data_IF_916046427234
#
_entry.id   IF_916046427234
#
_cell.length_a   1.000
_cell.length_b   1.000
_cell.length_c   1.000
_cell.angle_alpha   90.00
_cell.angle_beta   90.00
_cell.angle_gamma   90.00
#
_symmetry.space_group_name_H-M   'P 1'
#
loop_
_entity.id
_entity.type
_entity.pdbx_description
1 polymer ?
#
# COMPACT_ATOMS: atom_id res chain seq x y z
N UNK A 1 50.86 -30.33 -47.17
CA UNK A 1 50.64 -30.22 -45.67
C UNK A 1 49.53 -29.19 -45.48
N UNK A 2 48.04 -28.94 -44.95
CA UNK A 2 47.12 -28.27 -44.72
C UNK A 2 46.93 -28.56 -43.18
N UNK A 3 47.24 -27.88 -42.42
CA UNK A 3 46.80 -27.43 -40.77
C UNK A 3 45.17 -27.68 -40.95
N UNK A 4 44.68 -28.12 -39.89
CA UNK A 4 43.19 -28.53 -39.80
C UNK A 4 43.16 -27.26 -38.81
N UNK A 5 42.03 -26.68 -39.30
CA UNK A 5 41.70 -25.56 -38.78
C UNK A 5 40.46 -26.10 -37.52
N UNK A 6 40.52 -27.02 -36.47
CA UNK A 6 39.62 -27.98 -35.27
C UNK A 6 39.14 -26.45 -34.79
N UNK A 7 38.13 -25.75 -35.42
CA UNK A 7 37.41 -25.03 -34.52
C UNK A 7 36.41 -25.59 -33.35
N UNK A 8 37.23 -25.74 -32.30
CA UNK A 8 36.04 -26.63 -30.98
C UNK A 8 35.02 -25.76 -31.06
N UNK A 9 34.29 -25.73 -31.56
CA UNK A 9 32.97 -25.15 -31.42
C UNK A 9 32.62 -26.00 -29.99
N UNK A 10 32.41 -25.63 -28.80
CA UNK A 10 32.26 -25.71 -27.79
C UNK A 10 30.84 -25.75 -27.83
N UNK A 11 30.03 -26.51 -27.35
CA UNK A 11 28.84 -27.25 -27.30
C UNK A 11 28.26 -25.64 -26.71
N UNK A 12 27.59 -24.86 -27.71
CA UNK A 12 26.69 -24.18 -26.63
C UNK A 12 25.60 -25.21 -26.01
N UNK A 13 25.72 -24.89 -24.80
CA UNK A 13 24.58 -26.06 -24.32
C UNK A 13 23.43 -25.00 -24.36
N UNK A 14 22.68 -25.74 -25.58
CA UNK A 14 21.41 -25.92 -25.84
C UNK A 14 20.42 -26.39 -24.68
N UNK A 15 20.83 -25.70 -23.47
CA UNK A 15 19.52 -26.03 -22.40
C UNK A 15 18.04 -25.84 -22.98
N UNK A 16 17.73 -27.17 -23.63
CA UNK A 16 16.04 -27.64 -23.99
C UNK A 16 15.54 -27.29 -22.77
N UNK A 17 14.99 -25.91 -22.51
CA UNK A 17 13.51 -25.42 -21.86
C UNK A 17 12.40 -26.34 -21.50
N UNK A 18 12.29 -27.19 -20.43
CA UNK A 18 12.03 -28.53 -21.02
C UNK A 18 10.32 -27.82 -20.25
N UNK A 19 8.83 -28.08 -20.24
CA UNK A 19 7.83 -27.51 -20.23
C UNK A 19 8.14 -27.57 -18.19
N UNK A 20 8.55 -28.49 -17.69
CA UNK A 20 9.29 -28.56 -16.54
C UNK A 20 10.01 -27.53 -15.68
N UNK A 21 10.71 -27.07 -16.68
CA UNK A 21 11.51 -25.91 -16.08
C UNK A 21 10.94 -24.31 -16.74
N UNK A 22 9.98 -24.46 -17.22
CA UNK A 22 9.49 -23.19 -17.59
C UNK A 22 8.44 -23.19 -15.86
N UNK A 23 7.75 -24.36 -15.74
CA UNK A 23 6.84 -24.27 -14.90
C UNK A 23 7.30 -23.94 -13.77
N UNK A 24 8.56 -24.48 -13.49
CA UNK A 24 9.80 -24.60 -12.30
C UNK A 24 10.15 -22.40 -12.38
N UNK A 25 10.24 -22.06 -13.06
CA UNK A 25 10.34 -20.50 -13.39
C UNK A 25 9.27 -19.76 -13.33
N UNK A 26 7.60 -20.22 -13.31
CA UNK A 26 6.87 -19.52 -13.50
C UNK A 26 6.36 -19.74 -11.73
N UNK A 27 6.98 -21.04 -11.02
CA UNK A 27 6.50 -20.83 -9.29
C UNK A 27 7.14 -19.91 -9.02
N UNK A 28 8.87 -19.95 -9.27
CA UNK A 28 9.74 -19.06 -8.72
C UNK A 28 9.09 -17.67 -8.65
N UNK A 29 8.47 -17.49 -9.56
CA UNK A 29 8.30 -16.14 -10.02
C UNK A 29 6.91 -15.42 -9.29
N UNK A 30 6.33 -16.50 -8.94
CA UNK A 30 4.90 -16.67 -8.45
C UNK A 30 4.99 -16.54 -6.73
N UNK A 31 6.17 -17.48 -6.37
CA UNK A 31 6.42 -17.44 -5.18
C UNK A 31 6.93 -16.05 -4.27
N UNK A 32 8.46 -15.63 -5.23
CA UNK A 32 8.99 -13.93 -5.24
C UNK A 32 7.62 -13.01 -5.34
N UNK A 33 6.84 -13.31 -6.03
CA UNK A 33 5.83 -11.80 -5.85
C UNK A 33 4.87 -11.88 -5.01
N UNK A 34 4.78 -13.10 -4.25
CA UNK A 34 4.02 -13.43 -3.12
C UNK A 34 4.91 -12.80 -1.54
N UNK A 35 5.98 -13.14 -2.09
CA UNK A 35 6.88 -12.85 -0.78
C UNK A 35 6.66 -10.97 -0.30
N UNK A 36 7.64 -10.42 -1.71
CA UNK A 36 7.22 -9.14 -2.11
C UNK A 36 6.08 -8.34 -1.41
N UNK A 37 4.28 -9.53 -1.77
CA UNK A 37 3.61 -8.65 -1.39
C UNK A 37 3.38 -8.82 0.22
N UNK A 38 3.59 -9.42 0.82
CA UNK A 38 3.98 -9.74 2.17
C UNK A 38 4.91 -8.63 2.38
N UNK A 39 5.63 -8.73 2.61
CA UNK A 39 6.89 -7.54 2.88
C UNK A 39 6.13 -6.08 3.27
N UNK A 40 5.61 -5.48 1.40
CA UNK A 40 4.93 -4.43 1.39
C UNK A 40 3.65 -4.34 2.27
N UNK A 41 2.93 -5.09 2.73
CA UNK A 41 1.85 -5.16 3.36
C UNK A 41 2.50 -4.86 4.82
N UNK A 42 3.13 -5.61 5.07
CA UNK A 42 3.75 -5.20 6.64
C UNK A 42 4.77 -3.92 6.93
N UNK A 43 4.94 -3.43 5.94
CA UNK A 43 5.48 -2.41 5.74
C UNK A 43 4.50 -0.77 5.73
N UNK A 44 3.42 -0.93 5.04
CA UNK A 44 2.29 -0.37 5.02
C UNK A 44 1.37 -0.23 6.25
N UNK A 45 1.54 -1.52 6.88
CA UNK A 45 0.78 -1.74 8.48
C UNK A 45 1.67 -1.39 9.33
N UNK A 46 2.98 -1.31 9.53
CA UNK A 46 3.62 -0.58 9.96
C UNK A 46 3.46 0.53 11.16
N UNK A 47 3.54 0.53 12.51
CA UNK A 47 2.74 1.87 13.23
C UNK A 47 3.48 2.84 12.21
N UNK A 48 4.75 3.49 12.36
CA UNK A 48 4.64 4.85 11.64
C UNK A 48 4.57 4.85 10.82
N UNK A 49 3.84 3.72 9.36
CA UNK A 49 2.97 4.10 8.50
C UNK A 49 1.50 4.43 8.67
N UNK A 50 0.97 3.72 9.50
CA UNK A 50 -0.48 4.13 9.96
C UNK A 50 0.14 5.57 10.38
N UNK A 51 0.52 5.65 11.84
CA UNK A 51 0.87 7.34 11.93
C UNK A 51 0.87 8.00 10.76
N UNK A 52 1.86 7.74 10.09
CA UNK A 52 1.85 8.78 9.07
C UNK A 52 0.71 9.51 8.07
N UNK A 53 -0.01 8.31 7.99
CA UNK A 53 -1.11 7.90 7.48
C UNK A 53 -2.26 8.68 8.16
N UNK A 54 -2.42 8.27 9.11
CA UNK A 54 -3.03 8.88 9.92
C UNK A 54 -3.38 10.64 10.18
N UNK A 55 -2.24 11.30 10.32
CA UNK A 55 -2.12 12.23 10.53
C UNK A 55 -2.10 13.32 8.85
N UNK A 56 -1.95 12.61 7.45
CA UNK A 56 -2.51 13.36 6.75
C UNK A 56 -3.77 13.31 6.71
N UNK A 57 -4.45 12.64 7.12
CA UNK A 57 -5.57 11.96 6.91
C UNK A 57 -6.47 13.54 7.25
N UNK A 58 -5.93 13.05 9.28
CA UNK A 58 -6.93 14.05 9.66
C UNK A 58 -6.57 15.32 9.79
N UNK A 59 -5.14 16.30 9.12
CA UNK A 59 -4.91 17.03 8.23
C UNK A 59 -6.18 17.53 7.55
N UNK A 60 -6.05 17.01 6.85
CA UNK A 60 -7.02 17.17 5.39
C UNK A 60 -8.27 17.33 5.57
N UNK A 61 -8.38 16.18 7.06
CA UNK A 61 -10.07 16.75 7.34
C UNK A 61 -10.32 17.72 8.21
N UNK A 62 -9.46 18.38 9.35
CA UNK A 62 -9.43 19.12 10.27
C UNK A 62 -8.98 20.57 9.44
N UNK A 63 -8.77 20.76 8.19
CA UNK A 63 -8.52 21.48 7.36
C UNK A 63 -10.33 22.42 7.20
N UNK A 64 -11.28 21.38 7.05
CA UNK A 64 -12.67 21.89 6.68
C UNK A 64 -13.30 23.00 7.80
N UNK A 65 -12.42 22.57 9.08
CA UNK A 65 -13.33 23.70 10.01
C UNK A 65 -12.03 24.51 10.35
N UNK A 66 -11.12 25.48 9.09
CA UNK A 66 -9.99 26.33 9.40
C UNK A 66 -10.87 27.87 8.53
N UNK A 67 -11.06 28.95 9.35
CA UNK A 67 -11.64 29.81 8.61
C UNK A 67 -10.47 30.40 7.34
N UNK A 68 -11.43 31.29 6.41
CA UNK A 68 -10.54 31.74 5.03
C UNK A 68 -9.75 32.82 5.20
N UNK A 69 -8.07 32.69 4.71
CA UNK A 69 -7.99 31.77 3.64
C UNK A 69 -6.93 30.90 4.15
N UNK A 70 -6.70 29.95 5.22
CA UNK A 70 -6.31 29.12 5.77
C UNK A 70 -6.53 27.45 5.05
N UNK A 71 -7.73 27.23 4.37
CA UNK A 71 -8.76 26.52 3.68
C UNK A 71 -7.47 26.09 2.71
N UNK A 72 -7.05 26.61 1.90
CA UNK A 72 -5.92 26.79 0.81
C UNK A 72 -4.69 26.56 1.21
N UNK A 73 -4.22 26.84 2.63
CA UNK A 73 -3.01 26.67 3.48
C UNK A 73 -2.65 25.49 3.45
N UNK A 74 -3.62 24.42 3.79
CA UNK A 74 -3.84 23.16 4.32
C UNK A 74 -3.24 22.39 3.25
N UNK A 75 -3.03 22.83 1.56
CA UNK A 75 -2.97 21.84 0.67
C UNK A 75 -1.18 21.85 0.58
N UNK A 76 -0.82 22.95 1.07
CA UNK A 76 1.38 22.69 1.46
C UNK A 76 1.04 21.63 2.18
N UNK A 77 0.88 21.54 3.31
CA UNK A 77 1.28 20.69 4.58
C UNK A 77 0.45 18.94 4.06
N UNK A 78 -0.60 18.85 3.53
CA UNK A 78 -0.90 17.89 2.71
C UNK A 78 -0.46 17.25 1.39
N UNK A 79 0.24 17.98 0.53
CA UNK A 79 0.78 17.73 -0.79
C UNK A 79 2.17 17.35 -0.48
N UNK A 80 2.64 18.37 1.28
CA UNK A 80 4.14 17.59 1.89
C UNK A 80 4.19 16.08 2.51
N UNK A 81 3.28 15.91 2.38
CA UNK A 81 2.56 14.80 3.49
C UNK A 81 1.78 13.68 2.64
N UNK A 82 1.42 14.24 1.61
CA UNK A 82 1.41 12.80 0.59
C UNK A 82 2.99 12.74 -0.19
N UNK A 83 3.40 14.06 -0.60
CA UNK A 83 5.16 13.48 -0.99
C UNK A 83 5.61 12.63 0.38
N UNK A 84 5.99 12.95 1.44
CA UNK A 84 6.30 12.05 2.39
C UNK A 84 5.89 10.42 2.30
N UNK A 85 4.39 10.07 2.01
CA UNK A 85 4.19 9.01 1.74
C UNK A 85 4.35 8.37 0.75
N UNK A 86 4.64 9.35 -0.34
CA UNK A 86 5.22 8.24 -1.41
C UNK A 86 6.80 8.28 -1.47
N UNK A 87 8.06 9.20 -0.94
CA UNK A 87 9.02 9.19 -0.53
C UNK A 87 9.33 7.80 0.42
N UNK A 88 8.51 7.83 1.05
CA UNK A 88 8.59 6.66 1.61
C UNK A 88 8.12 5.10 1.41
N UNK A 89 7.21 5.08 0.74
CA UNK A 89 6.68 4.08 -0.10
C UNK A 89 7.78 3.98 -1.32
N UNK A 90 8.26 4.88 -1.78
CA UNK A 90 9.57 5.22 -2.86
C UNK A 90 11.11 4.13 -2.32
N UNK A 91 11.37 5.22 -1.34
CA UNK A 91 12.83 4.66 -0.84
C UNK A 91 12.49 3.96 0.56
N UNK A 92 11.43 3.29 1.20
CA UNK A 92 11.74 2.74 2.72
C UNK A 92 10.98 1.00 2.27
N UNK A 93 10.40 1.01 1.26
CA UNK A 93 9.90 -0.99 1.02
C UNK A 93 10.85 -0.96 0.23
N UNK A 94 11.56 -2.09 0.90
CA UNK A 94 12.63 -3.18 0.82
C UNK A 94 12.12 -3.57 -1.04
N UNK A 95 11.29 -3.92 -0.77
CA UNK A 95 10.95 -4.22 -2.29
C UNK A 95 9.93 -3.52 -3.37
N UNK A 96 10.19 -2.80 -4.38
CA UNK A 96 9.52 -1.65 -5.46
C UNK A 96 8.53 -2.40 -6.29
N UNK A 97 7.64 -2.91 -5.65
CA UNK A 97 7.01 -3.71 -6.31
C UNK A 97 5.66 -2.27 -6.73
N UNK A 98 5.36 -2.09 -8.59
CA UNK A 98 4.35 -1.23 -9.02
C UNK A 98 3.43 -1.35 -7.93
N UNK A 99 2.11 -0.96 -7.70
CA UNK A 99 1.00 -1.07 -7.31
C UNK A 99 0.53 -1.71 -8.52
N UNK A 100 0.03 -2.93 -8.51
CA UNK A 100 -0.76 -3.24 -9.29
C UNK A 100 -1.98 -2.85 -9.13
N UNK A 101 -3.26 -2.79 -10.63
CA UNK A 101 -4.06 -1.65 -10.72
C UNK A 101 -5.27 -2.37 -9.48
N UNK A 102 -5.11 -3.24 -9.22
CA UNK A 102 -6.54 -3.98 -7.81
C UNK A 102 -5.84 -3.36 -6.53
N UNK A 103 -4.41 -3.24 -6.30
CA UNK A 103 -4.44 -2.19 -5.16
C UNK A 103 -4.44 -0.69 -5.53
N UNK A 104 -4.29 -0.41 -6.41
CA UNK A 104 -4.49 1.31 -6.19
C UNK A 104 -6.49 1.50 -6.12
N UNK A 105 -6.78 0.08 -7.29
CA UNK A 105 -8.76 0.66 -6.66
C UNK A 105 -8.94 0.30 -5.64
N UNK A 106 -8.44 -0.42 -5.16
CA UNK A 106 -9.05 -0.82 -3.56
C UNK A 106 -8.49 0.42 -2.49
N UNK A 107 -7.31 0.78 -3.15
CA UNK A 107 -6.89 2.51 -2.13
C UNK A 107 -7.75 3.11 -2.55
N UNK A 108 -8.49 3.53 -3.98
CA UNK A 108 -9.28 4.31 -4.36
C UNK A 108 -10.92 4.13 -3.50
N UNK A 109 -11.62 3.17 -3.63
CA UNK A 109 -12.84 3.06 -3.03
C UNK A 109 -12.61 2.81 -1.82
N UNK A 110 -11.12 2.42 -0.87
CA UNK A 110 -10.84 2.21 0.79
C UNK A 110 -11.26 4.24 1.13
N UNK A 111 -10.83 4.87 0.23
CA UNK A 111 -10.62 6.09 0.15
C UNK A 111 -11.68 6.96 0.17
N UNK A 112 -12.43 6.95 -0.84
CA UNK A 112 -14.09 7.36 -0.91
C UNK A 112 -15.07 7.10 0.21
N UNK A 113 -15.20 5.52 0.64
CA UNK A 113 -15.94 4.97 1.67
C UNK A 113 -15.08 6.16 2.75
N UNK A 114 -14.38 6.10 3.29
CA UNK A 114 -13.67 6.83 4.08
C UNK A 114 -13.97 8.61 4.47
N UNK A 115 -14.04 9.16 3.14
CA UNK A 115 -14.37 10.14 2.75
C UNK A 115 -15.81 10.70 2.66
N UNK A 116 -17.16 9.24 2.45
CA UNK A 116 -18.16 9.17 2.80
C UNK A 116 -19.06 8.94 4.03
N UNK A 117 -18.32 8.48 4.73
CA UNK A 117 -18.05 7.98 6.25
C UNK A 117 -17.86 9.59 6.86
N UNK A 118 -17.12 10.32 6.93
CA UNK A 118 -16.02 11.63 7.38
C UNK A 118 -17.86 12.62 7.38
N UNK A 119 -18.23 12.58 5.73
CA UNK A 119 -18.96 13.69 5.56
C UNK A 119 -20.08 13.19 5.96
N UNK A 120 -20.89 12.09 6.30
CA UNK A 120 -22.40 11.61 6.71
C UNK A 120 -21.89 11.73 8.46
N UNK A 121 -20.85 11.87 8.94
CA UNK A 121 -21.14 12.30 10.68
C UNK A 121 -20.74 13.69 10.54
N UNK A 122 -19.72 14.47 9.96
CA UNK A 122 -19.51 15.75 9.91
C UNK A 122 -21.31 16.44 9.74
N UNK A 123 -22.02 15.92 8.83
CA UNK A 123 -23.54 16.22 8.60
C UNK A 123 -24.07 15.83 9.49
N UNK A 124 -23.97 15.15 10.57
CA UNK A 124 -25.09 14.69 11.75
C UNK A 124 -24.91 15.34 12.69
N UNK A 125 -23.40 15.84 13.13
CA UNK A 125 -22.83 16.86 14.43
C UNK A 125 -22.85 18.25 14.22
N UNK A 126 -22.94 18.72 12.86
CA UNK A 126 -23.37 20.07 12.17
C UNK A 126 -25.13 19.90 12.26
N UNK A 127 -25.72 18.95 12.30
CA UNK A 127 -27.30 19.04 12.51
C UNK A 127 -27.35 19.07 14.05
N UNK A 128 -26.61 18.61 14.89
CA UNK A 128 -26.69 18.87 16.28
C UNK A 128 -25.98 20.19 17.03
N UNK A 129 -25.93 21.46 16.16
CA UNK A 129 -25.44 22.24 16.64
C UNK A 129 -23.84 21.86 16.96
N UNK A 130 -22.76 21.16 16.55
CA UNK A 130 -21.35 21.38 17.44
C UNK A 130 -20.64 22.02 16.26
N UNK A 131 -19.60 23.28 17.37
CA UNK A 131 -19.30 24.22 16.99
C UNK A 131 -18.39 23.53 15.98
N UNK A 132 -17.48 22.40 15.66
CA UNK A 132 -16.45 21.53 15.10
C UNK A 132 -16.59 20.81 14.71
N UNK A 133 -17.73 20.66 13.75
CA UNK A 133 -18.52 19.08 13.22
C UNK A 133 -17.43 18.36 12.36
N UNK A 134 -16.34 19.00 11.83
CA UNK A 134 -15.55 18.27 10.55
C UNK A 134 -14.50 17.95 11.69
N UNK A 135 -13.32 18.54 12.52
CA UNK A 135 -12.71 18.08 13.56
C UNK A 135 -13.51 17.01 14.17
N UNK A 136 -14.06 16.73 14.87
CA UNK A 136 -14.63 15.62 15.44
C UNK A 136 -14.50 14.55 15.09
N UNK A 137 -15.17 14.78 13.79
CA UNK A 137 -15.42 13.35 12.40
C UNK A 137 -14.06 13.11 12.30
N UNK A 138 -13.11 13.71 11.50
CA UNK A 138 -12.04 13.77 11.87
C UNK A 138 -11.08 12.58 12.41
N UNK A 139 -11.03 12.87 13.95
CA UNK A 139 -10.64 12.32 15.49
C UNK A 139 -11.70 10.79 15.02
N UNK A 140 -12.52 10.88 15.07
CA UNK A 140 -13.67 9.29 14.91
C UNK A 140 -12.79 8.73 14.10
N UNK A 141 -12.95 8.97 12.90
CA UNK A 141 -12.78 7.84 11.87
C UNK A 141 -11.04 7.69 11.74
N UNK A 142 -10.07 8.80 12.05
CA UNK A 142 -8.78 8.34 12.21
C UNK A 142 -8.06 7.73 13.41
N UNK A 143 -9.09 7.77 14.34
CA UNK A 143 -8.99 7.10 15.58
C UNK A 143 -9.65 5.67 15.22
N UNK A 144 -11.20 5.37 14.18
CA UNK A 144 -11.50 3.86 14.11
C UNK A 144 -10.14 3.42 13.31
N UNK A 145 -9.99 3.96 12.22
CA UNK A 145 -8.49 3.36 11.55
C UNK A 145 -7.68 2.94 12.07
N UNK A 146 -7.12 3.88 13.36
CA UNK A 146 -5.82 3.64 13.81
C UNK A 146 -6.24 1.87 14.74
N UNK A 147 -7.27 2.00 15.37
CA UNK A 147 -8.00 0.79 16.63
C UNK A 147 -8.33 -0.52 15.29
N UNK A 148 -8.60 0.30 14.14
CA UNK A 148 -8.85 -1.59 13.74
C UNK A 148 -8.05 -1.48 12.61
N UNK A 149 -6.87 -0.89 12.69
CA UNK A 149 -4.86 -1.36 12.23
C UNK A 149 -4.66 -2.66 12.73
N UNK A 150 -4.85 -3.21 14.14
CA UNK A 150 -4.10 -4.17 14.35
C UNK A 150 -5.04 -5.45 13.74
N UNK A 151 -6.23 -5.28 14.01
CA UNK A 151 -7.55 -6.20 13.18
C UNK A 151 -7.13 -6.85 12.07
N UNK A 152 -6.87 -5.65 11.20
CA UNK A 152 -6.60 -5.74 9.64
C UNK A 152 -4.97 -6.65 9.74
N UNK A 153 -3.91 -6.39 10.51
CA UNK A 153 -2.90 -6.94 10.93
C UNK A 153 -2.90 -8.38 10.78
N UNK A 154 -3.72 -8.65 11.95
CA UNK A 154 -4.23 -10.41 12.06
C UNK A 154 -4.79 -10.86 11.30
N UNK A 155 -5.34 -10.40 10.27
CA UNK A 155 -6.44 -11.10 9.29
C UNK A 155 -5.49 -11.12 8.54
N UNK A 156 -5.02 -10.04 7.91
CA UNK A 156 -3.65 -10.26 6.68
C UNK A 156 -2.67 -10.76 7.21
N UNK A 157 -2.04 -11.25 8.23
CA UNK A 157 -0.99 -12.14 9.18
C UNK A 157 -1.79 -13.80 8.76
N UNK A 158 -3.17 -13.98 8.85
CA UNK A 158 -3.56 -15.24 8.84
C UNK A 158 -3.61 -15.72 7.80
N UNK A 159 -3.84 -14.67 6.73
CA UNK A 159 -4.22 -14.64 5.37
C UNK A 159 -3.35 -15.03 4.72
N UNK A 160 -2.02 -14.72 5.09
CA UNK A 160 -0.66 -14.99 5.01
C UNK A 160 -0.19 -16.50 5.22
N UNK A 161 -0.16 -16.76 6.63
CA UNK A 161 0.35 -17.99 7.00
C UNK A 161 -1.04 -18.96 6.40
N UNK A 162 -2.29 -19.34 6.46
CA UNK A 162 -2.91 -20.19 5.36
C UNK A 162 -2.60 -19.99 4.47
N UNK A 163 -1.70 -19.65 3.63
CA UNK A 163 -1.59 -19.62 1.86
C UNK A 163 -0.23 -20.47 2.05
N UNK A 164 0.86 -20.39 3.33
CA UNK A 164 1.91 -20.82 3.25
C UNK A 164 1.44 -22.34 3.53
N UNK A 165 0.47 -22.84 4.01
CA UNK A 165 0.10 -24.10 4.70
C UNK A 165 -0.21 -25.03 3.69
N UNK A 166 -0.78 -24.19 2.52
CA UNK A 166 -1.71 -25.08 1.52
C UNK A 166 -0.29 -25.62 0.61
N UNK A 167 0.87 -25.30 0.21
CA UNK A 167 1.77 -25.12 -0.11
C UNK A 167 2.46 -26.72 0.18
N UNK A 168 2.54 -27.05 1.52
CA UNK A 168 3.47 -27.78 2.23
C UNK A 168 2.54 -29.06 1.90
#
# INVERSE_FOLDING_TARGET
MPTDDQHDGSAVDQHTLTPADARAALDDIRTRREQSGAAELRFALSRPSLLTAALLLFVSFASFDLPNPWGGAVLLPGLLLVALLVLRHTYGAPVRNRPGTRGVLLGVVGGLAGYAVFRGLAAALSAGGVPTPHLLSAAVVVGGCLLAAPRVREVADARLRGRADRRR
#
